data_IF_995906801302
#
_entry.id   IF_995906801302
#
_cell.length_a   1.000
_cell.length_b   1.000
_cell.length_c   1.000
_cell.angle_alpha   90.00
_cell.angle_beta   90.00
_cell.angle_gamma   90.00
#
_symmetry.space_group_name_H-M   'P 1'
#
loop_
_entity.id
_entity.type
_entity.pdbx_description
1 polymer ?
#
# COMPACT_ATOMS: atom_id res chain seq x y z
N UNK A 1 8.82 -3.40 -2.00
CA UNK A 1 7.60 -2.73 -2.78
C UNK A 1 8.01 -1.15 -2.42
N UNK A 2 8.31 -0.48 -3.12
CA UNK A 2 8.41 0.67 -3.33
C UNK A 2 7.16 1.45 -3.25
N UNK A 3 6.73 2.39 -2.73
CA UNK A 3 5.65 3.16 -2.32
C UNK A 3 6.14 4.93 -2.25
N UNK A 4 4.85 5.92 -2.41
CA UNK A 4 4.73 7.04 -1.45
C UNK A 4 3.75 6.76 -0.43
N UNK A 5 3.76 7.54 0.36
CA UNK A 5 2.90 7.72 1.47
C UNK A 5 1.83 8.81 1.45
N UNK A 6 0.26 8.37 1.31
CA UNK A 6 -0.31 8.85 1.11
C UNK A 6 -0.88 10.27 2.48
N UNK A 7 -0.63 9.50 3.54
CA UNK A 7 -0.99 9.73 4.72
C UNK A 7 0.28 9.41 5.85
N UNK A 8 0.44 10.48 6.75
CA UNK A 8 1.52 9.82 8.04
C UNK A 8 1.79 8.58 8.29
N UNK A 9 2.70 8.15 7.91
CA UNK A 9 2.83 6.62 8.66
C UNK A 9 3.97 6.44 9.31
N UNK A 10 3.51 5.50 10.77
CA UNK A 10 4.72 5.38 11.22
C UNK A 10 5.56 4.11 11.11
N UNK A 11 6.77 4.49 10.26
CA UNK A 11 7.55 3.83 9.70
C UNK A 11 9.57 3.47 10.43
N UNK A 12 9.82 2.44 10.95
CA UNK A 12 10.88 1.98 11.55
C UNK A 12 11.44 3.28 12.12
N UNK A 13 10.41 3.91 13.17
CA UNK A 13 10.96 4.76 14.29
C UNK A 13 10.77 6.83 13.52
N UNK A 14 10.81 6.65 12.01
CA UNK A 14 10.25 7.31 11.54
C UNK A 14 8.80 7.53 11.38
N UNK A 15 8.80 9.47 11.37
CA UNK A 15 6.91 9.56 10.66
C UNK A 15 7.50 10.05 9.32
N UNK A 16 6.69 8.75 8.37
CA UNK A 16 6.93 9.50 6.54
C UNK A 16 5.52 10.17 6.52
N UNK A 17 5.94 11.80 6.49
CA UNK A 17 5.02 12.09 5.80
C UNK A 17 3.78 11.77 4.32
N UNK A 18 3.18 12.78 4.37
CA UNK A 18 2.53 12.54 2.80
C UNK A 18 3.62 12.98 1.70
N UNK A 19 3.63 12.04 0.62
CA UNK A 19 3.89 12.56 -0.26
C UNK A 19 6.05 11.97 -0.30
N UNK A 20 6.29 11.13 0.59
CA UNK A 20 7.30 10.75 1.29
C UNK A 20 7.52 9.39 0.39
N UNK A 21 8.60 9.13 -0.10
CA UNK A 21 8.63 7.40 -0.87
C UNK A 21 9.58 6.75 0.57
N UNK A 22 9.12 5.43 0.12
CA UNK A 22 9.34 4.53 1.06
C UNK A 22 9.65 3.23 0.24
N UNK A 23 10.38 1.96 1.27
CA UNK A 23 10.68 0.84 0.58
C UNK A 23 9.80 0.12 1.77
N UNK A 24 9.15 -0.90 1.56
CA UNK A 24 8.84 -1.86 2.74
C UNK A 24 8.26 -3.32 1.72
N UNK A 25 8.05 -4.34 2.99
CA UNK A 25 7.45 -5.12 2.15
C UNK A 25 6.53 -5.51 1.40
N UNK A 26 6.77 -6.69 0.50
CA UNK A 26 5.04 -6.08 -0.48
C UNK A 26 3.84 -6.59 0.32
N UNK A 27 4.24 -7.54 1.16
CA UNK A 27 2.92 -7.56 2.03
C UNK A 27 2.23 -6.69 2.50
N UNK A 28 3.44 -5.50 3.28
CA UNK A 28 2.89 -4.88 4.38
C UNK A 28 2.74 -2.88 3.01
N UNK A 29 3.14 -2.98 2.03
CA UNK A 29 2.89 -2.38 1.30
C UNK A 29 1.35 -2.47 0.77
N UNK A 30 1.09 -3.87 0.66
CA UNK A 30 -0.35 -3.86 -0.51
C UNK A 30 -1.26 -3.82 0.94
N UNK A 31 -1.64 -3.87 1.84
CA UNK A 31 -1.92 -3.56 2.94
C UNK A 31 -2.25 -1.77 3.02
N UNK A 32 -1.01 -0.97 3.14
CA UNK A 32 -1.22 0.04 2.81
C UNK A 32 -1.95 1.09 2.20
N UNK A 33 -1.75 -0.15 0.70
CA UNK A 33 -2.27 0.81 -0.17
C UNK A 33 -3.80 0.34 -0.60
N UNK A 34 -4.05 -0.85 0.00
CA UNK A 34 -5.40 -1.45 0.28
C UNK A 34 -6.51 -0.43 0.98
N UNK A 35 -5.38 -0.24 1.88
CA UNK A 35 -5.94 0.88 3.61
C UNK A 35 -6.14 2.62 2.64
N UNK A 36 -5.29 2.89 1.76
CA UNK A 36 -5.06 4.07 1.72
C UNK A 36 -4.54 5.02 1.92
N UNK A 37 -3.31 4.56 2.73
CA UNK A 37 -2.10 4.95 3.32
C UNK A 37 -1.36 5.11 2.46
N UNK A 38 -0.97 4.80 1.14
CA UNK A 38 0.31 4.43 0.84
C UNK A 38 -0.27 4.01 -1.28
N UNK A 39 0.48 4.54 -1.91
CA UNK A 39 0.99 4.43 -3.10
C UNK A 39 1.85 4.00 -3.97
N UNK A 40 1.98 3.42 -5.41
CA UNK A 40 2.71 2.83 -5.96
C UNK A 40 3.39 4.26 -6.74
N UNK A 41 4.94 4.39 -6.80
CA UNK A 41 5.49 5.40 -7.58
C UNK A 41 5.36 4.89 -8.85
N UNK A 42 4.36 6.30 -9.67
CA UNK A 42 4.48 5.84 -11.38
C UNK A 42 3.00 4.95 -11.44
N UNK A 43 2.36 4.37 -10.46
CA UNK A 43 1.05 4.00 -10.93
C UNK A 43 0.58 5.92 -11.41
N UNK A 44 -0.04 6.03 -12.25
CA UNK A 44 -1.21 7.09 -12.26
C UNK A 44 -2.28 6.97 -11.84
N UNK A 45 -2.82 8.63 -10.86
CA UNK A 45 -3.95 7.76 -10.40
C UNK A 45 -5.49 7.04 -10.99
N UNK A 46 -5.26 6.10 -11.79
CA UNK A 46 -6.45 5.15 -12.61
C UNK A 46 -7.34 4.84 -11.23
N UNK A 47 -8.33 5.29 -10.89
CA UNK A 47 -9.48 4.80 -9.70
C UNK A 47 -9.76 3.49 -10.50
N UNK A 48 -9.43 2.48 -11.13
CA UNK A 48 -9.57 1.23 -10.95
C UNK A 48 -8.75 0.46 -10.87
N UNK A 49 -7.90 -0.19 -9.54
CA UNK A 49 -8.00 -1.48 -8.69
C UNK A 49 -8.83 -1.64 -7.47
N UNK A 50 -10.48 -2.09 -7.85
CA UNK A 50 -11.10 -2.71 -6.96
C UNK A 50 -10.31 -3.89 -6.10
N UNK A 51 -10.47 -3.97 -5.15
CA UNK A 51 -9.84 -4.97 -4.23
C UNK A 51 -10.58 -6.21 -5.15
N UNK A 52 -9.68 -7.18 -5.42
CA UNK A 52 -9.69 -8.92 -5.65
C UNK A 52 -9.19 -9.23 -4.38
N UNK A 53 -10.58 -9.15 -3.34
CA UNK A 53 -10.16 -10.48 -2.18
C UNK A 53 -10.82 -11.95 -2.24
N UNK A 54 -9.66 -12.82 -2.91
CA UNK A 54 -9.92 -14.07 -1.86
C UNK A 54 -9.23 -15.36 -2.75
N UNK A 55 -7.98 -15.39 -2.34
CA UNK A 55 -7.80 -17.10 -2.20
C UNK A 55 -8.49 -17.17 -0.84
N UNK A 56 -9.13 -18.29 -0.70
CA UNK A 56 -9.59 -18.92 0.19
C UNK A 56 -9.80 -20.31 -0.52
N UNK A 57 -9.17 -21.35 0.12
CA UNK A 57 -9.08 -22.88 -0.46
C UNK A 57 -10.44 -22.95 0.80
N UNK A 58 -10.56 -24.70 0.19
CA UNK A 58 -11.62 -25.59 1.11
C UNK A 58 -13.37 -25.26 1.12
N UNK A 59 -14.08 -26.20 0.31
CA UNK A 59 -14.69 -27.66 0.69
C UNK A 59 -16.06 -27.34 0.07
N UNK A 60 -16.50 -28.93 -0.58
CA UNK A 60 -17.05 -29.40 -0.94
C UNK A 60 -16.82 -30.74 -1.32
#
# INVERSE_FOLDING_TARGET
>A
MKLIAIKPIYFEGNVLTEGTEFETLEQHGRDLVARGYAQEPGKKPDPEKDPEPKGKGKAK
#
